data_IF_753734343479
#
_entry.id   IF_753734343479
#
_cell.length_a   1.000
_cell.length_b   1.000
_cell.length_c   1.000
_cell.angle_alpha   90.00
_cell.angle_beta   90.00
_cell.angle_gamma   90.00
#
_symmetry.space_group_name_H-M   'P 1'
#
loop_
_entity.id
_entity.type
_entity.pdbx_description
1 polymer ?
#
# COMPACT_ATOMS: atom_id res chain seq x y z
N UNK A 1 -8.31 14.40 4.00
CA UNK A 1 -6.66 14.31 4.17
C UNK A 1 -6.47 13.91 5.56
N UNK A 2 -5.26 13.08 5.92
CA UNK A 2 -4.72 12.96 6.84
C UNK A 2 -2.75 13.31 7.21
N UNK A 3 -3.18 13.88 8.48
CA UNK A 3 -1.85 14.57 8.37
C UNK A 3 -1.69 14.05 9.62
N UNK A 4 -0.10 13.72 9.93
CA UNK A 4 0.45 14.02 11.05
C UNK A 4 0.97 14.78 11.77
N UNK A 5 1.83 15.79 10.99
CA UNK A 5 2.03 17.40 11.56
C UNK A 5 1.56 18.19 11.97
N UNK A 6 0.31 18.01 11.38
CA UNK A 6 -1.07 18.91 11.75
C UNK A 6 -1.44 19.02 13.31
N UNK A 7 -1.56 19.36 14.39
CA UNK A 7 -1.82 18.85 15.55
C UNK A 7 -3.59 19.13 15.36
N UNK A 8 -4.22 19.73 14.82
CA UNK A 8 -5.53 20.20 14.69
C UNK A 8 -6.22 19.47 13.84
N UNK A 9 -7.65 19.15 13.57
CA UNK A 9 -8.38 19.14 12.37
C UNK A 9 -8.80 19.90 12.03
N UNK A 10 -8.51 20.10 10.89
CA UNK A 10 -8.90 21.83 10.09
C UNK A 10 -9.88 21.21 9.05
N UNK A 11 -11.10 22.25 9.08
CA UNK A 11 -11.78 22.43 7.66
C UNK A 11 -11.86 23.54 7.49
N UNK A 12 -12.35 24.19 5.94
CA UNK A 12 -11.88 25.05 5.40
C UNK A 12 -13.42 25.67 5.08
N UNK A 13 -13.18 26.93 5.50
CA UNK A 13 -14.91 27.87 5.49
C UNK A 13 -15.37 27.50 3.78
N UNK A 14 -14.62 27.68 2.83
CA UNK A 14 -15.33 26.99 1.37
C UNK A 14 -15.71 25.79 1.67
N UNK A 15 -15.65 24.51 1.96
CA UNK A 15 -15.80 23.45 2.38
C UNK A 15 -17.71 23.55 3.11
N UNK A 16 -17.54 24.33 4.52
CA UNK A 16 -18.72 24.16 5.02
C UNK A 16 -19.33 25.16 4.25
N UNK A 17 -19.19 26.31 3.56
CA UNK A 17 -20.34 26.88 2.73
C UNK A 17 -20.98 25.91 1.86
N UNK A 18 -20.03 25.49 0.95
CA UNK A 18 -20.42 24.01 0.28
C UNK A 18 -21.89 22.89 0.64
N UNK A 19 -21.82 22.62 1.56
CA UNK A 19 -22.52 22.13 2.23
C UNK A 19 -23.39 23.24 3.17
N UNK A 20 -23.61 23.85 2.99
CA UNK A 20 -24.50 24.78 3.68
C UNK A 20 -24.37 24.46 5.19
N UNK A 21 -23.74 24.85 5.96
CA UNK A 21 -22.81 24.62 7.23
C UNK A 21 -22.42 25.82 8.04
N UNK A 22 -23.66 26.60 8.70
CA UNK A 22 -23.08 27.86 9.86
C UNK A 22 -22.44 27.22 10.69
N UNK A 23 -21.41 28.51 10.92
CA UNK A 23 -20.38 28.24 12.38
C UNK A 23 -20.74 29.65 13.61
N UNK A 24 -19.86 29.32 14.43
CA UNK A 24 -19.75 30.60 15.59
C UNK A 24 -18.66 30.62 15.48
N UNK A 25 -17.91 31.75 15.65
CA UNK A 25 -16.53 32.41 15.46
C UNK A 25 -16.44 32.36 16.99
N UNK A 26 -14.95 31.46 17.10
CA UNK A 26 -13.80 31.27 17.98
C UNK A 26 -13.15 32.29 18.82
N UNK A 27 -13.84 32.09 20.74
CA UNK A 27 -13.27 33.25 20.78
C UNK A 27 -11.57 32.65 21.37
N UNK A 28 -11.45 31.73 21.03
CA UNK A 28 -10.00 30.73 21.19
C UNK A 28 -8.96 31.16 20.31
N UNK A 29 -7.92 32.25 20.36
CA UNK A 29 -6.79 32.36 19.53
C UNK A 29 -5.68 30.82 19.51
N UNK A 30 -6.36 29.62 18.54
CA UNK A 30 -5.46 28.75 18.65
C UNK A 30 -4.78 28.93 17.59
N UNK A 31 -3.31 28.77 18.27
CA UNK A 31 -1.72 28.96 17.02
C UNK A 31 -1.94 27.84 16.20
N UNK A 32 -2.20 28.15 15.18
CA UNK A 32 -2.24 27.16 13.80
C UNK A 32 -1.13 27.61 12.79
N UNK A 33 0.25 26.95 13.12
CA UNK A 33 1.22 27.29 11.69
C UNK A 33 1.54 26.44 10.83
N UNK A 34 1.65 27.25 9.48
CA UNK A 34 1.94 26.47 8.73
C UNK A 34 3.72 26.08 8.89
N UNK A 35 3.70 25.20 7.75
CA UNK A 35 5.67 25.36 7.34
C UNK A 35 6.49 26.20 7.31
N UNK A 36 6.03 27.71 6.75
CA UNK A 36 6.50 28.48 6.19
C UNK A 36 6.38 29.80 7.68
N UNK A 37 6.46 28.70 8.65
CA UNK A 37 5.94 29.91 10.20
C UNK A 37 4.52 31.15 9.87
N UNK A 38 3.93 30.88 9.09
CA UNK A 38 2.78 31.94 9.30
C UNK A 38 1.99 31.20 9.88
N UNK A 39 1.17 31.59 10.78
CA UNK A 39 0.28 31.38 11.64
C UNK A 39 -1.34 31.91 10.72
N UNK A 40 -2.18 31.08 10.86
CA UNK A 40 -3.51 30.32 10.49
C UNK A 40 -4.23 30.83 11.31
N UNK A 41 -5.43 31.81 10.92
CA UNK A 41 -6.24 32.12 11.88
C UNK A 41 -7.44 31.37 12.05
N UNK A 42 -7.64 30.81 13.31
CA UNK A 42 -8.82 29.84 13.60
C UNK A 42 -10.09 31.07 13.77
N UNK A 43 -11.02 30.10 12.44
CA UNK A 43 -12.11 31.44 12.57
C UNK A 43 -13.36 30.90 13.58
N UNK A 44 -13.66 29.77 13.96
CA UNK A 44 -14.13 28.99 14.86
C UNK A 44 -14.02 27.56 14.98
N UNK A 45 -14.77 26.76 15.65
CA UNK A 45 -14.67 25.67 16.04
C UNK A 45 -16.18 24.93 15.30
N UNK A 46 -16.17 23.50 15.10
CA UNK A 46 -17.55 23.09 14.57
C UNK A 46 -17.32 21.28 15.16
N UNK A 47 -18.23 20.85 15.42
CA UNK A 47 -18.31 19.15 15.81
C UNK A 47 -18.58 18.76 13.97
N UNK A 48 -17.75 18.03 13.69
CA UNK A 48 -18.16 17.03 12.44
C UNK A 48 -18.27 15.37 12.79
N UNK A 49 -18.73 15.37 12.05
CA UNK A 49 -19.17 13.44 12.21
C UNK A 49 -18.11 12.70 10.92
N UNK A 50 -17.18 12.01 10.66
CA UNK A 50 -16.95 11.28 9.30
C UNK A 50 -16.52 9.74 9.68
N UNK A 51 -16.53 9.55 8.66
CA UNK A 51 -15.90 8.10 7.93
C UNK A 51 -15.24 7.82 6.95
N UNK A 52 -14.28 6.87 7.10
CA UNK A 52 -13.09 6.75 6.01
C UNK A 52 -13.98 5.90 4.55
N UNK A 53 -14.12 6.27 3.23
CA UNK A 53 -14.73 5.53 2.77
C UNK A 53 -13.81 4.90 1.60
N UNK A 54 -14.27 3.67 1.25
CA UNK A 54 -12.90 2.70 0.64
C UNK A 54 -12.35 2.53 1.20
N UNK A 55 -11.94 2.29 3.23
CA UNK A 55 -10.74 2.25 3.77
C UNK A 55 -10.88 0.29 3.55
N UNK A 56 -9.63 0.03 3.48
CA UNK A 56 -9.80 -1.63 2.81
C UNK A 56 -10.22 -2.32 4.28
N UNK A 57 -11.38 -2.93 4.32
CA UNK A 57 -11.89 -3.81 5.25
C UNK A 57 -10.78 -5.24 5.84
N UNK A 58 -10.70 -4.78 6.50
CA UNK A 58 -9.82 -6.48 7.24
C UNK A 58 -10.43 -7.78 6.18
N UNK A 59 -9.17 -8.55 5.79
CA UNK A 59 -9.40 -9.00 5.46
C UNK A 59 -10.25 -10.21 6.15
N UNK A 60 -10.91 -11.08 5.77
CA UNK A 60 -11.72 -12.04 6.73
C UNK A 60 -10.81 -13.34 7.55
N UNK A 61 -9.32 -13.96 6.73
CA UNK A 61 -8.40 -14.70 7.38
C UNK A 61 -7.68 -14.06 8.19
N UNK A 62 -7.17 -12.66 8.50
CA UNK A 62 -7.08 -11.93 9.48
C UNK A 62 -7.41 -11.58 10.60
N UNK A 63 -8.76 -11.78 10.68
CA UNK A 63 -9.70 -12.24 11.90
C UNK A 63 -9.57 -12.14 13.31
N UNK A 64 -8.45 -12.97 13.12
CA UNK A 64 -8.06 -13.50 14.52
C UNK A 64 -6.86 -13.04 15.21
N UNK A 65 -5.76 -12.58 13.80
CA UNK A 65 -4.61 -11.27 14.49
C UNK A 65 -4.82 -10.41 15.64
N UNK A 66 -4.13 -10.34 16.52
CA UNK A 66 -4.50 -9.10 17.35
C UNK A 66 -4.35 -7.84 16.49
N UNK A 67 -4.81 -7.02 16.93
CA UNK A 67 -4.45 -5.46 16.26
C UNK A 67 -3.53 -4.87 16.53
N UNK A 68 -2.60 -5.25 17.17
CA UNK A 68 -1.66 -4.56 17.69
C UNK A 68 -0.41 -5.35 16.79
N UNK A 69 -0.11 -6.57 16.16
CA UNK A 69 0.53 -7.21 15.46
C UNK A 69 0.24 -7.15 13.73
N UNK A 70 -1.34 -6.46 13.41
CA UNK A 70 -1.47 -5.90 12.23
C UNK A 70 -0.68 -4.48 11.84
N UNK A 71 0.39 -4.96 11.14
CA UNK A 71 1.45 -3.79 10.08
C UNK A 71 -0.08 -3.33 9.11
N UNK A 72 -0.97 -2.03 9.65
CA UNK A 72 -2.00 -1.81 9.02
C UNK A 72 -2.39 -0.53 9.31
N UNK A 73 -3.34 0.30 8.33
CA UNK A 73 -3.90 1.67 8.87
C UNK A 73 -5.47 0.93 9.50
N UNK A 74 -5.70 1.59 10.97
CA UNK A 74 -6.31 0.96 11.11
C UNK A 74 -8.09 1.67 11.46
N UNK A 75 -8.47 1.96 9.98
CA UNK A 75 -9.43 2.53 9.86
C UNK A 75 -10.76 1.48 10.29
N UNK A 76 -11.72 1.90 10.98
CA UNK A 76 -12.83 0.97 11.48
C UNK A 76 -13.50 1.53 10.73
N UNK A 77 -14.57 0.76 10.43
CA UNK A 77 -15.96 0.97 9.42
C UNK A 77 -17.36 1.38 10.48
N UNK A 78 -16.72 2.81 10.98
CA UNK A 78 -17.87 3.18 11.53
C UNK A 78 -17.64 5.24 11.37
N UNK A 79 -18.48 5.55 12.16
CA UNK A 79 -18.19 7.09 11.92
C UNK A 79 -17.64 7.35 13.44
N UNK A 80 -16.52 8.48 13.19
CA UNK A 80 -16.26 9.25 14.55
C UNK A 80 -16.62 10.69 14.30
N UNK A 81 -16.68 10.95 15.88
CA UNK A 81 -17.44 12.30 16.12
C UNK A 81 -15.95 13.22 16.48
N UNK A 82 -15.26 14.31 15.73
CA UNK A 82 -14.12 15.68 16.46
C UNK A 82 -14.71 16.57 15.66
N UNK A 83 -14.03 17.70 16.48
CA UNK A 83 -14.09 18.83 16.87
C UNK A 83 -12.94 19.36 15.23
N UNK A 84 -13.60 20.21 14.71
CA UNK A 84 -12.59 20.97 13.16
C UNK A 84 -12.60 22.01 13.84
N UNK A 85 -10.88 22.68 13.58
CA UNK A 85 -10.91 24.27 13.78
C UNK A 85 -11.52 24.99 12.21
N UNK A 86 -11.91 26.02 11.85
CA UNK A 86 -12.08 26.25 11.34
C UNK A 86 -11.01 27.55 10.32
N UNK A 87 -10.56 27.26 8.91
CA UNK A 87 -9.70 28.23 8.87
C UNK A 87 -10.16 28.64 7.10
N UNK A 88 -9.59 29.99 6.76
CA UNK A 88 -10.03 30.52 5.53
C UNK A 88 -8.72 29.92 4.85
N UNK A 89 -8.65 29.14 3.98
CA UNK A 89 -7.70 28.09 3.24
C UNK A 89 -8.40 27.83 2.33
N UNK A 90 -8.09 27.64 1.26
CA UNK A 90 -8.26 27.62 -0.44
C UNK A 90 -7.22 25.71 -0.74
N UNK A 91 -6.60 25.54 -0.25
CA UNK A 91 -5.57 24.39 0.10
C UNK A 91 -6.20 22.93 -0.20
N UNK A 92 -7.34 23.01 0.78
CA UNK A 92 -8.04 22.05 1.35
C UNK A 92 -9.36 21.71 1.28
N UNK A 93 -10.15 20.90 1.72
CA UNK A 93 -11.38 20.79 2.49
C UNK A 93 -11.43 20.68 3.94
N UNK A 94 -10.71 19.18 4.29
CA UNK A 94 -10.76 18.83 5.24
C UNK A 94 -9.59 17.76 5.83
N UNK A 95 -8.90 18.18 7.12
CA UNK A 95 -7.55 17.91 7.37
C UNK A 95 -7.72 17.08 8.55
N UNK A 96 -7.39 15.76 8.62
CA UNK A 96 -7.28 14.94 10.15
C UNK A 96 -6.06 15.16 10.57
N UNK A 97 -6.29 15.61 11.76
CA UNK A 97 -4.44 15.84 12.76
C UNK A 97 -4.53 14.77 13.36
N UNK A 98 -3.31 15.18 13.90
CA UNK A 98 -2.21 13.91 14.71
C UNK A 98 -2.77 13.97 16.10
N UNK A 99 -3.40 14.66 16.72
CA UNK A 99 -4.29 14.36 18.08
C UNK A 99 -5.61 13.10 17.30
N UNK A 100 -6.60 13.24 16.78
CA UNK A 100 -7.09 12.63 16.55
C UNK A 100 -6.74 11.19 15.60
N UNK A 101 -5.41 10.93 14.81
CA UNK A 101 -4.86 9.77 14.19
C UNK A 101 -4.61 9.54 15.57
N UNK A 102 -3.70 9.63 16.65
CA UNK A 102 -3.45 9.40 17.70
C UNK A 102 -4.32 8.18 17.94
N UNK A 103 -5.36 9.22 18.79
CA UNK A 103 -6.68 8.66 19.48
C UNK A 103 -7.20 7.77 19.09
N UNK A 104 -7.58 7.61 17.71
CA UNK A 104 -8.26 6.87 16.96
C UNK A 104 -7.36 5.59 16.90
N UNK A 105 -6.21 5.40 17.05
CA UNK A 105 -4.77 4.57 16.57
C UNK A 105 -5.12 4.22 15.09
N UNK A 106 -4.95 5.38 14.16
CA UNK A 106 -5.45 5.23 12.71
C UNK A 106 -4.08 4.80 11.84
N UNK A 107 -2.97 5.70 12.62
CA UNK A 107 -1.50 5.14 12.26
C UNK A 107 -0.79 4.73 13.01
N UNK A 108 0.05 3.81 12.85
CA UNK A 108 1.05 3.99 13.47
C UNK A 108 2.51 4.87 13.69
N UNK A 109 1.83 5.62 13.93
CA UNK A 109 2.89 6.90 14.61
C UNK A 109 3.92 6.60 15.82
N UNK A 110 3.61 5.90 16.43
CA UNK A 110 5.10 5.22 17.16
C UNK A 110 5.27 3.85 17.37
N UNK A 111 6.26 3.72 15.92
CA UNK A 111 7.58 2.98 15.37
C UNK A 111 8.07 4.08 16.16
N UNK A 112 8.50 3.91 17.85
CA UNK A 112 10.29 4.37 18.17
C UNK A 112 11.14 4.03 17.03
N UNK A 113 11.25 4.41 16.24
CA UNK A 113 12.31 4.33 15.02
C UNK A 113 13.50 5.11 16.11
N UNK A 114 14.41 4.44 16.81
CA UNK A 114 15.55 4.60 17.33
C UNK A 114 16.34 4.06 15.98
N UNK A 115 16.31 4.18 14.90
CA UNK A 115 17.30 4.32 13.98
C UNK A 115 17.20 5.87 14.09
N UNK A 116 18.24 6.10 14.84
CA UNK A 116 19.45 7.81 14.84
C UNK A 116 19.61 7.77 13.22
N UNK A 117 19.38 8.78 12.41
CA UNK A 117 19.95 8.79 11.45
C UNK A 117 21.39 9.30 11.89
N UNK A 118 22.48 8.36 11.78
CA UNK A 118 23.56 8.06 11.66
C UNK A 118 23.89 8.73 10.42
N UNK A 119 24.59 10.01 10.09
CA UNK A 119 25.05 9.84 8.31
C UNK A 119 26.22 8.52 8.83
N UNK A 120 25.59 7.61 7.55
CA UNK A 120 26.95 6.09 7.46
C UNK A 120 27.42 7.29 6.03
N UNK A 121 28.82 7.57 6.22
CA UNK A 121 29.72 8.38 5.16
C UNK A 121 29.25 7.78 3.77
N UNK A 122 28.90 7.83 2.86
CA UNK A 122 28.87 7.07 1.99
C UNK A 122 29.96 6.35 1.42
N UNK A 123 30.14 5.20 1.84
CA UNK A 123 31.54 4.38 1.39
C UNK A 123 31.56 4.05 -0.14
N UNK A 124 32.05 5.00 -0.36
CA UNK A 124 32.93 4.85 -1.96
C UNK A 124 33.56 3.63 -1.81
N UNK A 125 33.16 2.48 -2.36
CA UNK A 125 34.09 1.51 -2.55
C UNK A 125 35.16 1.72 -3.56
N UNK A 126 36.09 1.50 -3.24
CA UNK A 126 37.46 1.88 -3.98
C UNK A 126 37.48 1.10 -5.34
N UNK A 127 37.78 1.39 -6.50
CA UNK A 127 38.07 0.77 -7.81
C UNK A 127 38.13 0.01 -7.71
N UNK A 128 38.97 -1.04 -6.82
CA UNK A 128 39.11 -2.36 -7.38
C UNK A 128 38.32 -3.42 -6.61
N UNK A 129 37.45 -3.00 -5.60
CA UNK A 129 36.13 -3.37 -4.64
C UNK A 129 34.73 -3.39 -6.20
N UNK A 130 35.30 -2.28 -6.64
CA UNK A 130 33.83 -2.70 -7.79
C UNK A 130 34.41 -3.24 -8.82
N UNK A 131 35.64 -3.40 -9.57
CA UNK A 131 35.71 -4.24 -10.43
C UNK A 131 35.48 -5.39 -9.87
N UNK A 132 36.10 -5.79 -8.82
CA UNK A 132 35.83 -7.40 -9.00
C UNK A 132 33.85 -7.80 -7.97
N UNK A 133 33.39 -6.64 -7.65
CA UNK A 133 32.18 -7.21 -7.94
C UNK A 133 31.53 -7.44 -9.25
N UNK A 134 32.15 -6.77 -10.26
CA UNK A 134 31.85 -6.98 -11.84
C UNK A 134 32.24 -7.89 -12.24
N UNK A 135 33.49 -8.11 -11.94
CA UNK A 135 33.84 -9.52 -13.01
C UNK A 135 33.44 -10.31 -11.65
N UNK A 136 32.92 -10.71 -11.08
CA UNK A 136 32.18 -12.22 -10.08
C UNK A 136 30.78 -12.23 -10.66
N UNK A 137 29.32 -10.62 -11.36
CA UNK A 137 28.53 -10.61 -11.56
C UNK A 137 28.54 -11.24 -12.79
N UNK A 138 29.37 -10.71 -13.62
CA UNK A 138 29.96 -11.41 -14.96
C UNK A 138 30.49 -12.94 -15.08
N UNK A 139 30.98 -13.88 -13.78
CA UNK A 139 31.30 -14.86 -14.02
C UNK A 139 29.60 -15.54 -13.69
N UNK A 140 28.99 -15.21 -12.25
CA UNK A 140 28.11 -15.69 -12.27
C UNK A 140 26.71 -15.39 -14.05
N UNK A 141 26.17 -14.86 -14.26
CA UNK A 141 26.08 -14.34 -15.99
C UNK A 141 26.57 -15.40 -16.85
N UNK A 142 27.67 -15.91 -17.52
CA UNK A 142 28.38 -16.70 -17.69
C UNK A 142 28.21 -18.05 -17.59
N UNK A 143 27.97 -18.87 -15.50
CA UNK A 143 28.01 -19.91 -15.58
C UNK A 143 26.59 -20.12 -15.53
N UNK A 144 25.28 -18.74 -15.17
CA UNK A 144 24.11 -19.31 -15.69
C UNK A 144 23.20 -19.55 -17.21
N UNK A 145 24.54 -18.84 -18.30
CA UNK A 145 24.37 -19.15 -19.70
C UNK A 145 24.83 -20.55 -19.75
N UNK A 146 25.22 -20.93 -19.59
CA UNK A 146 26.09 -22.16 -19.92
C UNK A 146 25.26 -23.75 -19.30
N UNK A 147 24.85 -23.55 -17.80
CA UNK A 147 23.65 -23.98 -17.09
C UNK A 147 22.36 -24.27 -17.91
N UNK A 148 22.32 -23.44 -18.53
CA UNK A 148 20.89 -23.29 -19.29
C UNK A 148 21.12 -23.73 -20.70
N UNK A 149 22.26 -23.81 -21.33
CA UNK A 149 22.82 -24.15 -22.28
C UNK A 149 22.71 -26.23 -22.47
N UNK A 150 23.56 -26.17 -21.26
CA UNK A 150 23.59 -27.93 -20.84
C UNK A 150 21.92 -28.23 -20.74
N UNK A 151 21.13 -27.96 -20.03
CA UNK A 151 19.89 -28.63 -20.13
C UNK A 151 19.05 -28.42 -21.92
N UNK A 152 19.28 -27.36 -21.84
CA UNK A 152 18.61 -27.03 -23.65
C UNK A 152 19.05 -28.55 -24.12
N UNK A 153 20.47 -28.43 -24.14
CA UNK A 153 21.07 -29.86 -25.05
C UNK A 153 20.61 -31.35 -24.56
N UNK A 154 20.57 -31.50 -23.33
CA UNK A 154 19.89 -32.80 -23.25
C UNK A 154 18.60 -32.84 -23.18
N UNK A 155 17.94 -31.73 -22.99
CA UNK A 155 16.44 -31.50 -23.45
C UNK A 155 15.77 -32.11 -24.68
N UNK A 156 17.00 -31.98 -26.10
CA UNK A 156 17.21 -31.51 -27.73
C UNK A 156 17.36 -33.44 -27.87
N UNK A 157 18.21 -33.88 -26.61
CA UNK A 157 18.76 -35.44 -27.17
C UNK A 157 17.57 -36.31 -26.54
N UNK A 158 16.41 -35.97 -25.43
CA UNK A 158 15.52 -36.97 -25.40
C UNK A 158 14.29 -36.79 -26.22
N UNK A 159 14.56 -36.03 -27.02
CA UNK A 159 13.36 -35.48 -27.98
C UNK A 159 13.35 -35.97 -29.11
N UNK A 160 14.36 -36.94 -29.68
CA UNK A 160 14.60 -37.17 -30.87
C UNK A 160 13.71 -38.47 -30.81
N UNK A 161 12.78 -38.72 -31.91
CA UNK A 161 11.94 -39.89 -31.56
C UNK A 161 12.90 -41.06 -32.39
N UNK A 162 12.29 -42.14 -31.65
CA UNK A 162 12.25 -43.41 -32.09
C UNK A 162 11.27 -43.71 -32.59
N UNK A 163 11.42 -43.40 -34.50
CA UNK A 163 10.79 -43.99 -35.46
C UNK A 163 10.58 -45.91 -35.41
N UNK A 164 9.54 -46.52 -34.68
CA UNK A 164 9.15 -47.79 -34.54
C UNK A 164 7.51 -47.73 -34.69
N UNK A 165 7.35 -48.23 -36.04
CA UNK A 165 6.38 -48.71 -37.01
C UNK A 165 4.63 -48.66 -35.83
N UNK A 166 4.02 -48.23 -36.44
CA UNK A 166 2.58 -48.56 -36.07
C UNK A 166 1.95 -49.32 -37.29
N UNK A 167 2.11 -50.45 -36.87
CA UNK A 167 0.90 -51.35 -37.41
C UNK A 167 -0.28 -51.82 -37.51
N UNK A 168 -1.49 -51.44 -38.08
CA UNK A 168 -2.84 -51.54 -38.28
C UNK A 168 -3.02 -52.83 -37.96
N UNK A 169 -3.74 -52.44 -36.78
CA UNK A 169 -4.78 -53.23 -36.24
C UNK A 169 -6.68 -52.81 -35.96
N UNK A 170 -7.42 -52.73 -37.66
CA UNK A 170 -8.81 -53.12 -37.18
C UNK A 170 -9.49 -53.78 -36.21
N UNK A 171 -9.97 -53.21 -35.52
CA UNK A 171 -11.26 -53.91 -34.94
C UNK A 171 -12.68 -52.94 -34.79
N UNK A 172 -13.98 -53.37 -35.36
CA UNK A 172 -15.16 -52.76 -35.76
C UNK A 172 -15.26 -52.89 -33.69
N UNK A 173 -16.05 -51.66 -33.03
CA UNK A 173 -17.21 -51.85 -31.89
C UNK A 173 -17.74 -50.77 -31.51
N UNK A 174 -18.81 -51.07 -31.62
CA UNK A 174 -19.94 -50.00 -31.33
C UNK A 174 -19.81 -49.30 -30.22
N UNK A 175 -20.67 -48.01 -30.18
CA UNK A 175 -21.60 -47.85 -29.00
C UNK A 175 -21.27 -46.91 -27.71
N UNK A 176 -22.07 -46.13 -27.64
CA UNK A 176 -22.47 -44.88 -26.25
C UNK A 176 -21.16 -44.60 -25.91
N UNK A 177 -20.99 -42.62 -26.07
CA UNK A 177 -22.00 -41.78 -25.53
C UNK A 177 -21.87 -41.67 -24.29
N UNK A 178 -20.77 -40.31 -23.80
CA UNK A 178 -21.00 -39.46 -22.66
C UNK A 178 -20.17 -37.99 -22.97
N UNK A 179 -21.58 -37.25 -22.78
CA UNK A 179 -20.82 -36.05 -22.92
C UNK A 179 -21.23 -35.83 -21.37
N UNK A 180 -20.03 -34.90 -20.84
CA UNK A 180 -20.57 -34.14 -19.63
C UNK A 180 -19.89 -32.58 -20.00
N UNK A 181 -20.94 -31.70 -20.01
CA UNK A 181 -20.65 -30.20 -20.17
C UNK A 181 -19.89 -29.56 -19.21
N UNK A 182 -19.57 -28.42 -19.54
CA UNK A 182 -18.77 -27.33 -18.42
C UNK A 182 -20.08 -26.66 -18.39
N UNK A 183 -20.69 -25.99 -17.01
CA UNK A 183 -20.64 -24.77 -16.74
C UNK A 183 -20.08 -23.46 -15.81
N UNK A 184 -20.34 -22.29 -16.75
CA UNK A 184 -20.00 -21.64 -16.16
C UNK A 184 -21.35 -20.60 -15.57
N UNK A 185 -21.11 -19.81 -14.27
CA UNK A 185 -21.88 -19.32 -13.40
C UNK A 185 -21.59 -17.60 -13.77
N UNK A 186 -22.85 -16.77 -14.82
CA UNK A 186 -22.59 -15.19 -13.65
C UNK A 186 -22.85 -15.08 -12.24
#
# INVERSE_FOLDING_TARGET
>A
MFDTQCEHNLVTTKFLKEIGFEWQPSTDDTQITQMNNTNIKCLGEVQGRWYPIGAPKRPWYLAGVPKRLLKGLNFRPRYEICTFKIVDLQTFDLIIGRTTINDLGLLQTNRSFFGAFRPVPIRVDSASTTTKKQQEADERRKKAEEDMRKREEEKSLLRAPNSIHATEYYNKGEGRGSSVGIALRL
#
